data_IF_564746574627
#
_entry.id   IF_564746574627
#
_cell.length_a   1.000
_cell.length_b   1.000
_cell.length_c   1.000
_cell.angle_alpha   90.00
_cell.angle_beta   90.00
_cell.angle_gamma   90.00
#
_symmetry.space_group_name_H-M   'P 1'
#
loop_
_entity.id
_entity.type
_entity.pdbx_description
1 polymer ?
#
# COMPACT_ATOMS: atom_id res chain seq x y z
N UNK A 1 -1.83 -7.90 47.28
CA UNK A 1 -2.67 -8.03 45.79
C UNK A 1 -2.13 -8.44 44.51
N UNK A 2 -0.71 -9.05 44.59
CA UNK A 2 -0.17 -9.47 43.16
C UNK A 2 -0.59 -10.63 42.88
N UNK A 3 -0.35 -11.65 44.11
CA UNK A 3 -0.47 -13.07 43.88
C UNK A 3 -1.81 -13.95 43.64
N UNK A 4 -3.05 -12.60 43.73
CA UNK A 4 -4.52 -12.93 43.42
C UNK A 4 -4.80 -13.17 42.46
N UNK A 5 -4.13 -11.95 41.66
CA UNK A 5 -4.51 -12.00 40.30
C UNK A 5 -3.47 -12.49 39.22
N UNK A 6 -2.10 -13.26 39.43
CA UNK A 6 -1.99 -13.74 38.81
C UNK A 6 -2.63 -15.49 39.03
N UNK A 7 -2.88 -16.08 40.25
CA UNK A 7 -3.96 -17.28 40.06
C UNK A 7 -4.84 -17.05 39.53
N UNK A 8 -5.77 -15.83 39.77
CA UNK A 8 -7.04 -16.09 38.64
C UNK A 8 -6.93 -16.16 37.06
N UNK A 9 -5.89 -15.47 36.66
CA UNK A 9 -5.18 -15.42 35.76
C UNK A 9 -5.14 -16.77 35.07
N UNK A 10 -4.39 -17.15 35.70
CA UNK A 10 -3.89 -18.79 35.21
C UNK A 10 -5.18 -19.76 35.45
N UNK A 11 -6.05 -19.64 36.06
CA UNK A 11 -7.30 -20.55 35.57
C UNK A 11 -8.15 -19.56 34.93
N UNK A 12 -8.10 -18.50 34.00
CA UNK A 12 -8.99 -17.82 33.07
C UNK A 12 -7.79 -19.00 31.74
N UNK A 13 -6.59 -18.60 31.93
CA UNK A 13 -6.40 -19.09 31.17
C UNK A 13 -5.93 -20.67 30.42
N UNK A 14 -6.13 -21.90 31.37
CA UNK A 14 -6.96 -23.10 31.62
C UNK A 14 -8.05 -23.09 30.70
N UNK A 15 -9.51 -22.04 31.33
CA UNK A 15 -10.17 -22.14 30.67
C UNK A 15 -10.23 -22.15 28.96
N UNK A 16 -9.75 -20.72 28.76
CA UNK A 16 -9.46 -20.13 27.81
C UNK A 16 -8.53 -21.58 26.61
N UNK A 17 -7.84 -22.48 27.23
CA UNK A 17 -7.07 -23.32 26.30
C UNK A 17 -8.20 -24.72 25.80
N UNK A 18 -9.14 -24.60 26.92
CA UNK A 18 -9.84 -25.59 26.41
C UNK A 18 -10.77 -24.94 25.57
N UNK A 19 -11.27 -24.00 25.52
CA UNK A 19 -11.85 -23.30 24.57
C UNK A 19 -11.66 -22.74 22.93
N UNK A 20 -10.21 -23.24 22.83
CA UNK A 20 -9.36 -22.60 21.75
C UNK A 20 -8.61 -22.96 21.30
N UNK A 21 -8.33 -23.82 19.82
CA UNK A 21 -7.29 -24.46 19.16
C UNK A 21 -6.05 -24.07 19.85
N UNK A 22 -4.98 -25.10 19.91
CA UNK A 22 -3.96 -24.90 20.51
C UNK A 22 -2.50 -23.70 19.96
N UNK A 23 -2.95 -23.77 18.58
CA UNK A 23 -2.47 -22.86 18.10
C UNK A 23 -2.78 -21.17 18.18
N UNK A 24 -3.94 -21.11 18.16
CA UNK A 24 -4.70 -19.79 18.67
C UNK A 24 -4.65 -19.30 20.02
N UNK A 25 -4.51 -19.89 20.59
CA UNK A 25 -4.19 -19.69 22.37
C UNK A 25 -2.48 -19.52 22.94
N UNK A 26 -1.62 -20.25 21.90
CA UNK A 26 0.03 -20.28 21.76
C UNK A 26 0.18 -18.85 21.25
N UNK A 27 -0.13 -18.11 20.31
CA UNK A 27 -0.46 -16.64 19.61
C UNK A 27 -1.19 -15.86 19.93
N UNK A 28 -2.34 -15.74 20.52
CA UNK A 28 -2.95 -14.66 20.88
C UNK A 28 -3.28 -14.65 22.49
N UNK A 29 -3.48 -15.51 23.20
CA UNK A 29 -3.49 -15.87 24.53
C UNK A 29 -2.65 -15.96 25.79
N UNK A 30 -1.44 -16.92 25.16
CA UNK A 30 -0.23 -17.39 26.01
C UNK A 30 0.36 -15.83 26.83
N UNK A 31 0.70 -14.94 25.38
CA UNK A 31 1.69 -13.77 25.59
C UNK A 31 0.97 -12.53 26.16
N UNK A 32 -0.32 -12.32 26.33
CA UNK A 32 -0.63 -11.66 27.68
C UNK A 32 -0.68 -11.66 28.84
N UNK A 33 -0.37 -10.70 29.55
CA UNK A 33 0.39 -10.33 31.31
C UNK A 33 -0.88 -9.22 31.57
N UNK A 34 -1.13 -9.89 32.47
CA UNK A 34 -1.85 -9.39 33.70
C UNK A 34 -1.31 -8.17 34.18
N UNK A 35 -1.73 -6.84 34.45
CA UNK A 35 -1.13 -5.92 34.62
C UNK A 35 -1.95 -5.50 35.97
N UNK A 36 -3.11 -5.25 36.09
CA UNK A 36 -4.40 -4.76 37.58
C UNK A 36 -5.74 -5.34 37.41
N UNK A 37 -6.01 -5.61 38.57
CA UNK A 37 -7.08 -5.97 38.52
C UNK A 37 -8.14 -5.13 39.53
N UNK A 38 -9.23 -4.14 39.41
CA UNK A 38 -9.96 -3.74 40.13
C UNK A 38 -11.47 -4.52 40.30
N UNK A 39 -11.99 -3.85 41.42
CA UNK A 39 -13.22 -4.23 41.55
C UNK A 39 -14.32 -4.31 40.38
N UNK A 40 -13.71 -3.75 39.35
CA UNK A 40 -14.85 -3.55 38.18
C UNK A 40 -13.89 -3.76 36.91
N UNK A 41 -12.88 -3.86 36.76
CA UNK A 41 -11.73 -3.46 35.47
C UNK A 41 -10.86 -4.65 35.70
N UNK A 42 -9.78 -5.10 34.72
CA UNK A 42 -8.94 -6.08 34.52
C UNK A 42 -8.31 -5.05 33.23
N UNK A 43 -6.86 -4.96 33.71
CA UNK A 43 -5.88 -4.31 32.55
C UNK A 43 -5.23 -5.74 32.14
N UNK A 44 -5.25 -5.81 31.15
CA UNK A 44 -4.54 -6.89 30.12
C UNK A 44 -2.98 -6.27 29.28
N UNK A 45 -1.76 -6.49 29.36
CA UNK A 45 -0.86 -6.07 28.61
C UNK A 45 -0.61 -6.74 27.52
N UNK A 46 -0.69 -6.56 26.32
CA UNK A 46 -0.59 -7.76 24.93
C UNK A 46 1.43 -6.93 24.26
N UNK A 47 1.62 -7.85 23.47
CA UNK A 47 3.11 -7.49 22.84
C UNK A 47 2.78 -6.50 21.89
N UNK A 48 1.68 -6.27 20.81
CA UNK A 48 2.41 -5.59 20.32
C UNK A 48 0.74 -4.83 19.77
N UNK A 49 0.33 -3.69 18.66
CA UNK A 49 -0.96 -3.11 18.17
C UNK A 49 -1.50 -4.10 17.46
N UNK A 50 -0.69 -4.63 16.97
CA UNK A 50 -1.53 -6.05 15.83
C UNK A 50 -2.15 -6.91 17.08
N UNK A 51 -1.36 -7.87 17.81
CA UNK A 51 -2.15 -8.15 19.28
C UNK A 51 -3.67 -7.68 19.60
N UNK A 52 -3.22 -6.14 19.89
CA UNK A 52 -3.90 -5.35 20.39
C UNK A 52 -5.67 -5.51 19.24
N UNK A 53 -5.45 -4.78 18.69
CA UNK A 53 -6.18 -5.47 17.54
C UNK A 53 -7.03 -6.36 17.12
N UNK A 54 -6.29 -7.66 17.34
CA UNK A 54 -6.89 -9.13 16.88
C UNK A 54 -7.94 -9.03 18.06
N UNK A 55 -7.18 -9.67 19.84
CA UNK A 55 -7.90 -10.00 20.81
C UNK A 55 -9.02 -8.68 20.51
N UNK A 56 -9.05 -7.38 20.50
CA UNK A 56 -10.18 -6.36 20.86
C UNK A 56 -11.17 -6.93 20.13
N UNK A 57 -11.27 -7.35 18.92
CA UNK A 57 -11.99 -7.82 17.66
C UNK A 57 -12.68 -8.81 18.46
N UNK A 58 -11.63 -10.26 18.39
CA UNK A 58 -12.24 -11.39 18.18
C UNK A 58 -12.31 -12.26 19.45
N UNK A 59 -11.26 -11.74 20.61
CA UNK A 59 -11.09 -12.64 21.91
C UNK A 59 -11.50 -11.68 23.16
N UNK A 60 -11.75 -10.50 22.92
CA UNK A 60 -12.47 -9.67 23.98
C UNK A 60 -13.50 -10.68 24.72
N UNK A 61 -14.41 -10.67 24.42
CA UNK A 61 -15.72 -11.45 24.50
C UNK A 61 -15.53 -12.40 25.36
N UNK A 62 -14.53 -13.59 24.39
CA UNK A 62 -14.34 -14.82 25.03
C UNK A 62 -13.30 -14.89 26.39
N UNK A 63 -12.66 -14.00 26.24
CA UNK A 63 -11.94 -13.18 27.98
C UNK A 63 -12.82 -12.96 28.99
N UNK A 64 -13.72 -11.80 28.60
CA UNK A 64 -14.38 -11.47 29.07
C UNK A 64 -15.18 -12.39 29.94
N UNK A 65 -15.74 -13.48 29.21
CA UNK A 65 -16.62 -14.34 29.45
C UNK A 65 -15.54 -15.66 30.51
N UNK A 66 -14.44 -15.77 30.26
CA UNK A 66 -13.57 -16.37 30.96
C UNK A 66 -13.55 -16.10 32.47
N UNK A 67 -13.15 -14.52 32.39
CA UNK A 67 -12.59 -14.07 33.82
C UNK A 67 -14.71 -13.92 34.73
N UNK A 68 -15.56 -13.73 34.09
CA UNK A 68 -16.75 -13.92 34.73
C UNK A 68 -16.70 -15.41 35.43
N UNK A 69 -16.61 -16.27 34.72
CA UNK A 69 -16.98 -17.57 35.53
C UNK A 69 -15.92 -17.84 36.75
N UNK A 70 -14.71 -17.29 36.34
CA UNK A 70 -13.69 -17.86 37.56
C UNK A 70 -13.88 -16.60 38.67
N UNK A 71 -14.38 -15.48 38.41
CA UNK A 71 -14.70 -14.47 39.57
C UNK A 71 -15.90 -13.85 39.73
N UNK A 72 -16.82 -14.82 39.23
CA UNK A 72 -18.31 -15.12 39.54
C UNK A 72 -18.65 -13.38 39.46
N UNK A 73 -17.55 -12.29 38.49
CA UNK A 73 -18.05 -10.89 38.80
C UNK A 73 -17.82 -11.00 37.39
N UNK A 74 -18.57 -9.51 36.79
CA UNK A 74 -18.29 -8.98 35.60
C UNK A 74 -17.81 -7.73 35.32
N UNK A 75 -16.28 -8.33 35.41
CA UNK A 75 -15.08 -7.50 35.03
C UNK A 75 -15.08 -6.93 33.59
N UNK A 76 -15.05 -5.90 33.23
CA UNK A 76 -14.34 -4.97 32.12
C UNK A 76 -13.01 -5.55 31.77
N UNK A 77 -12.67 -5.30 30.26
CA UNK A 77 -11.54 -5.95 30.61
C UNK A 77 -11.39 -4.59 29.54
N UNK A 78 -9.92 -4.29 29.51
CA UNK A 78 -9.03 -3.38 29.22
C UNK A 78 -7.96 -3.90 28.84
N UNK A 79 -7.47 -3.18 27.59
CA UNK A 79 -6.13 -3.75 26.46
C UNK A 79 -4.81 -2.61 26.82
N UNK A 80 -3.62 -3.06 27.16
CA UNK A 80 -3.02 -2.16 26.97
C UNK A 80 -1.81 -2.60 26.27
N UNK A 81 -0.95 -1.80 25.28
CA UNK A 81 0.47 -2.51 24.68
C UNK A 81 1.39 -2.15 25.31
N UNK A 82 2.78 -3.68 25.65
CA UNK A 82 3.84 -3.17 26.22
C UNK A 82 4.46 -2.06 25.93
N UNK A 83 4.36 -0.55 26.14
CA UNK A 83 5.51 0.31 26.40
C UNK A 83 6.86 0.25 26.75
N UNK A 84 7.95 0.41 25.98
CA UNK A 84 9.63 0.01 26.69
C UNK A 84 9.25 1.62 27.24
N UNK A 85 9.63 0.99 28.34
CA UNK A 85 9.98 1.79 29.62
C UNK A 85 10.97 3.29 29.21
N UNK A 86 10.46 4.34 29.57
CA UNK A 86 10.75 5.43 30.51
C UNK A 86 9.73 6.36 30.13
N UNK A 87 8.60 6.99 31.05
CA UNK A 87 8.16 7.96 31.67
C UNK A 87 7.58 7.92 32.78
N UNK A 88 7.11 8.85 33.83
CA UNK A 88 7.04 8.82 35.32
C UNK A 88 5.70 9.17 35.44
N UNK A 89 4.83 8.54 36.20
CA UNK A 89 3.71 9.08 36.12
C UNK A 89 3.56 10.46 37.47
N UNK A 90 2.02 11.54 36.50
CA UNK A 90 1.61 12.11 36.88
C UNK A 90 0.08 11.82 36.78
N UNK A 91 -0.65 11.73 37.87
CA UNK A 91 -1.92 12.15 37.46
C UNK A 91 -2.26 13.44 37.10
N UNK A 92 -2.88 13.71 35.62
CA UNK A 92 -4.02 14.79 35.88
C UNK A 92 -5.20 14.30 35.03
N UNK A 93 -6.51 14.10 35.87
CA UNK A 93 -7.35 14.20 35.05
C UNK A 93 -7.85 16.57 34.48
N UNK A 94 -7.74 16.46 33.27
CA UNK A 94 -8.68 16.91 32.75
C UNK A 94 -7.94 17.69 31.34
N UNK A 95 -9.47 17.45 30.12
CA UNK A 95 -9.29 17.45 28.84
C UNK A 95 -9.05 16.47 28.29
N UNK A 96 -9.96 15.66 27.73
CA UNK A 96 -9.80 14.79 26.86
C UNK A 96 -9.98 14.73 25.45
N UNK A 97 -10.51 16.07 24.88
CA UNK A 97 -10.68 15.76 23.51
C UNK A 97 -10.20 16.23 22.60
N UNK A 98 -8.60 17.07 22.88
CA UNK A 98 -7.67 17.25 22.03
C UNK A 98 -6.71 16.38 21.98
N UNK A 99 -6.44 15.80 22.37
CA UNK A 99 -5.39 14.27 22.65
C UNK A 99 -5.24 13.27 21.74
N UNK A 100 -7.11 13.28 20.66
CA UNK A 100 -7.16 11.86 20.11
C UNK A 100 -6.56 12.54 18.39
N UNK A 101 -6.31 13.40 18.32
CA UNK A 101 -5.98 13.83 16.98
C UNK A 101 -4.52 13.45 16.31
N UNK A 102 -3.72 13.70 17.22
CA UNK A 102 -1.91 13.04 16.89
C UNK A 102 -1.39 11.23 16.93
N UNK A 103 -2.80 10.43 17.31
CA UNK A 103 -2.67 9.35 17.69
C UNK A 103 -2.77 8.37 15.72
N UNK A 104 -2.98 8.90 14.97
CA UNK A 104 -3.32 8.62 13.45
C UNK A 104 -2.10 8.53 12.96
N UNK A 105 -0.51 9.46 13.34
CA UNK A 105 0.02 9.59 12.30
C UNK A 105 1.33 7.88 13.02
N UNK A 106 1.74 7.52 11.89
CA UNK A 106 2.67 6.48 11.87
C UNK A 106 4.17 6.59 12.17
N UNK A 107 4.64 6.30 13.90
CA UNK A 107 5.48 6.59 14.19
C UNK A 107 6.96 6.66 12.89
N UNK A 108 6.93 5.77 12.15
CA UNK A 108 8.06 4.98 11.32
C UNK A 108 7.99 5.98 10.17
N UNK A 109 7.16 6.70 9.63
CA UNK A 109 7.13 7.85 8.61
C UNK A 109 7.70 9.20 9.17
N UNK A 110 9.02 9.35 9.24
CA UNK A 110 9.39 10.45 9.56
C UNK A 110 10.38 11.02 8.39
N UNK A 111 10.58 12.51 7.80
CA UNK A 111 11.97 12.94 7.21
C UNK A 111 13.14 12.22 7.54
N UNK A 112 13.67 11.43 8.35
CA UNK A 112 14.89 10.71 9.05
C UNK A 112 14.93 9.58 8.09
N UNK A 113 13.71 9.07 8.08
CA UNK A 113 13.38 7.57 7.53
C UNK A 113 13.25 7.32 5.77
N UNK A 114 12.82 8.62 5.55
CA UNK A 114 12.85 8.62 4.26
C UNK A 114 13.56 9.02 3.66
N UNK A 115 13.83 8.19 2.75
CA UNK A 115 15.51 7.94 1.90
C UNK A 115 15.29 8.71 -0.42
N UNK A 116 15.86 9.23 0.19
CA UNK A 116 16.01 10.65 -1.44
C UNK A 116 16.51 10.28 -2.02
N UNK A 117 16.01 10.29 -3.43
CA UNK A 117 16.53 9.96 -4.46
C UNK A 117 16.30 10.91 -6.05
N UNK A 118 16.58 10.89 -6.87
CA UNK A 118 16.29 12.02 -8.11
C UNK A 118 14.62 11.74 -8.27
N UNK A 119 14.21 10.55 -7.85
CA UNK A 119 12.50 11.09 -8.67
C UNK A 119 11.52 11.53 -7.45
N UNK A 120 11.83 11.86 -6.41
CA UNK A 120 11.29 12.27 -5.52
C UNK A 120 11.70 13.78 -4.36
N UNK A 121 13.16 14.22 -5.12
CA UNK A 121 13.82 14.99 -4.35
C UNK A 121 13.10 16.45 -4.19
N UNK A 122 12.61 17.13 -5.17
CA UNK A 122 11.44 18.22 -5.13
C UNK A 122 10.37 17.21 -3.96
N UNK A 123 9.97 16.81 -4.76
CA UNK A 123 8.72 16.20 -3.39
C UNK A 123 8.50 16.41 -1.81
N UNK A 124 10.15 15.75 -1.88
CA UNK A 124 11.00 16.37 -0.20
C UNK A 124 10.98 17.17 0.15
N UNK A 125 11.85 17.97 -0.77
CA UNK A 125 11.92 19.56 -0.42
C UNK A 125 10.22 20.46 0.09
N UNK A 126 9.58 20.10 -1.34
CA UNK A 126 8.53 21.37 -0.77
C UNK A 126 7.89 20.68 0.94
N UNK A 127 7.74 19.00 0.52
CA UNK A 127 7.55 18.70 2.40
C UNK A 127 8.23 19.29 2.90
N UNK A 128 9.74 19.11 3.34
CA UNK A 128 10.13 19.75 4.30
C UNK A 128 9.57 21.18 4.38
N UNK A 129 9.98 22.08 3.65
CA UNK A 129 9.41 23.58 3.43
C UNK A 129 8.10 24.05 3.89
N UNK A 130 7.12 23.21 3.44
CA UNK A 130 5.69 23.02 4.07
C UNK A 130 5.93 22.64 5.87
N UNK A 131 6.25 22.11 6.27
CA UNK A 131 6.31 21.28 7.68
C UNK A 131 7.21 22.32 8.47
N UNK A 132 8.13 23.21 8.14
CA UNK A 132 9.04 24.03 8.72
C UNK A 132 8.06 25.62 8.79
N UNK A 133 7.16 25.98 7.89
CA UNK A 133 6.80 26.94 7.89
C UNK A 133 5.70 27.24 6.70
N UNK A 134 4.72 26.07 7.90
CA UNK A 134 3.14 26.02 7.32
C UNK A 134 2.47 27.26 6.50
N UNK A 135 1.45 26.94 5.94
CA UNK A 135 1.06 28.55 5.14
C UNK A 135 1.53 29.06 4.29
N UNK A 136 3.02 29.19 4.96
CA UNK A 136 4.03 30.25 4.03
C UNK A 136 4.50 29.92 3.03
N UNK A 137 4.93 28.62 2.91
CA UNK A 137 5.54 28.38 1.46
C UNK A 137 4.72 27.86 0.33
N UNK A 138 4.03 26.89 0.55
CA UNK A 138 3.38 26.22 -0.54
C UNK A 138 1.68 25.73 -0.30
N UNK A 139 0.99 26.59 -0.51
CA UNK A 139 -0.43 26.31 0.19
C UNK A 139 -1.31 26.30 -1.17
N UNK A 140 -1.96 25.38 -1.35
CA UNK A 140 -1.70 23.70 -1.14
C UNK A 140 -0.67 22.80 -1.79
N UNK A 141 -0.08 22.10 -0.97
CA UNK A 141 0.94 21.24 -1.37
C UNK A 141 0.37 19.92 -1.94
N UNK A 142 0.62 19.44 -2.91
CA UNK A 142 -0.28 18.60 -4.18
C UNK A 142 0.73 17.61 -4.36
N UNK A 143 1.07 16.64 -3.85
CA UNK A 143 2.00 15.55 -3.73
C UNK A 143 1.41 13.94 -4.63
N UNK A 144 1.38 14.37 -6.14
CA UNK A 144 1.42 12.99 -6.92
C UNK A 144 2.08 11.77 -7.17
N UNK A 145 1.89 10.68 -8.10
CA UNK A 145 2.92 9.70 -8.14
C UNK A 145 2.26 8.51 -7.89
N UNK A 146 2.89 7.43 -8.70
CA UNK A 146 2.05 5.79 -8.93
C UNK A 146 1.96 5.72 -7.29
N UNK A 147 1.55 4.63 -7.27
CA UNK A 147 1.08 3.87 -5.60
C UNK A 147 2.56 3.05 -5.26
N UNK A 148 2.03 3.26 -3.88
CA UNK A 148 3.27 2.93 -3.16
C UNK A 148 4.64 3.38 -3.49
N UNK A 149 4.89 4.75 -4.05
CA UNK A 149 6.01 5.21 -4.11
C UNK A 149 6.17 6.40 -2.82
N UNK A 150 5.71 6.29 -1.64
CA UNK A 150 5.84 7.27 -0.46
C UNK A 150 4.97 8.43 -0.50
N UNK A 151 4.05 8.98 -1.23
CA UNK A 151 3.28 9.69 -0.98
C UNK A 151 2.76 9.75 0.74
N UNK A 152 2.11 8.57 1.23
CA UNK A 152 2.10 9.25 2.37
C UNK A 152 3.02 9.30 3.67
N UNK A 153 4.03 8.45 3.35
CA UNK A 153 5.31 8.43 4.14
C UNK A 153 5.67 10.39 4.33
N UNK A 154 5.69 11.16 3.56
CA UNK A 154 5.72 12.37 3.56
C UNK A 154 4.69 12.92 4.13
N UNK A 155 3.78 12.98 3.68
CA UNK A 155 2.33 13.51 4.89
C UNK A 155 2.71 13.16 5.96
N UNK A 156 2.64 11.92 6.14
CA UNK A 156 3.13 11.86 7.94
C UNK A 156 4.21 12.40 8.43
N UNK A 157 5.38 12.18 7.75
CA UNK A 157 6.52 13.26 8.27
C UNK A 157 6.36 15.43 8.22
N UNK A 158 6.00 14.96 7.23
CA UNK A 158 5.06 16.86 7.77
C UNK A 158 4.53 16.98 9.32
N UNK A 159 3.24 15.78 9.15
CA UNK A 159 2.99 15.56 10.54
C UNK A 159 3.90 15.95 11.60
N UNK A 160 4.61 14.71 11.98
CA UNK A 160 5.59 14.55 12.93
C UNK A 160 6.46 15.98 13.19
N UNK A 161 6.92 16.46 12.25
CA UNK A 161 7.56 17.47 11.89
C UNK A 161 6.72 18.61 12.55
N UNK A 162 5.72 19.60 12.14
CA UNK A 162 4.91 20.28 12.88
C UNK A 162 4.57 20.27 14.18
N UNK A 163 4.21 18.91 14.52
CA UNK A 163 3.53 18.71 16.00
C UNK A 163 5.01 18.55 17.13
N UNK A 164 6.40 18.08 16.63
CA UNK A 164 7.75 18.32 17.00
C UNK A 164 8.35 19.99 17.59
N UNK A 165 8.21 20.43 16.27
CA UNK A 165 8.77 21.65 16.39
C UNK A 165 7.45 22.69 16.99
N UNK A 166 6.17 22.44 16.87
CA UNK A 166 4.86 22.96 17.35
C UNK A 166 3.66 22.52 18.15
N UNK A 167 3.98 21.72 19.48
CA UNK A 167 3.09 21.19 19.52
C UNK A 167 1.53 21.91 19.93
N UNK A 168 1.34 23.14 19.99
CA UNK A 168 0.12 23.75 19.96
C UNK A 168 -0.62 23.54 18.60
N UNK A 169 -0.09 22.97 18.07
CA UNK A 169 -0.49 23.53 16.74
C UNK A 169 -1.79 22.00 15.98
N UNK A 170 -2.97 22.26 15.51
CA UNK A 170 -3.93 20.97 15.73
C UNK A 170 -3.85 20.66 13.61
N UNK A 171 -2.45 19.01 14.20
CA UNK A 171 -2.34 18.27 12.80
C UNK A 171 -3.42 17.30 12.35
N UNK A 172 -4.46 17.50 11.33
CA UNK A 172 -5.14 16.52 11.37
C UNK A 172 -4.86 15.57 9.88
N UNK A 173 -4.87 14.23 10.09
CA UNK A 173 -4.13 13.38 8.97
C UNK A 173 -5.60 12.60 8.48
N UNK A 174 -6.25 12.56 7.58
CA UNK A 174 -7.22 11.74 6.90
C UNK A 174 -7.40 11.39 5.58
N UNK A 175 -7.68 10.12 5.32
CA UNK A 175 -8.27 9.12 4.17
C UNK A 175 -9.20 10.07 3.44
N UNK A 176 -9.40 10.53 1.91
CA UNK A 176 -10.73 10.86 1.47
C UNK A 176 -11.75 9.78 1.22
N UNK A 177 -11.53 9.04 1.01
CA UNK A 177 -12.44 7.82 1.72
C UNK A 177 -13.02 7.82 3.33
N UNK A 178 -12.13 8.24 4.12
CA UNK A 178 -12.68 8.29 5.65
C UNK A 178 -13.23 9.39 5.80
N UNK A 179 -13.05 10.82 5.05
CA UNK A 179 -13.83 11.94 4.74
C UNK A 179 -15.06 11.79 4.57
N UNK A 180 -14.86 11.07 3.27
CA UNK A 180 -16.45 10.46 2.65
C UNK A 180 -17.22 9.96 3.82
N UNK A 181 -16.76 8.94 4.22
CA UNK A 181 -17.63 7.96 5.13
C UNK A 181 -17.90 8.98 6.74
N UNK A 182 -17.13 9.79 6.98
CA UNK A 182 -17.68 11.08 8.10
C UNK A 182 -18.87 11.36 7.88
N UNK A 183 -18.57 12.58 6.37
CA UNK A 183 -19.62 13.27 5.93
C UNK A 183 -21.06 12.44 5.95
N UNK A 184 -20.96 11.14 5.11
CA UNK A 184 -22.17 10.64 4.84
C UNK A 184 -23.14 9.82 6.55
N UNK A 185 -22.00 9.65 7.56
CA UNK A 185 -22.57 9.55 8.60
C UNK A 185 -22.74 10.78 9.21
N UNK A 186 -22.41 12.09 9.51
CA UNK A 186 -22.55 13.20 9.96
C UNK A 186 -23.80 14.10 9.32
N UNK A 187 -24.04 13.35 7.99
CA UNK A 187 -25.89 13.79 7.16
C UNK A 187 -26.38 12.67 7.73
N UNK A 188 -26.35 11.73 7.60
CA UNK A 188 -27.25 10.54 8.36
C UNK A 188 -27.94 11.01 10.14
N UNK A 189 -26.81 11.61 10.65
CA UNK A 189 -27.19 11.41 12.24
C UNK A 189 -27.63 13.14 12.44
N UNK A 190 -27.54 14.06 11.75
CA UNK A 190 -27.68 15.23 11.49
C UNK A 190 -26.31 16.27 12.53
N UNK A 191 -25.27 15.62 12.15
CA UNK A 191 -24.04 16.01 13.05
C UNK A 191 -23.19 17.33 11.93
N UNK A 192 -23.72 17.80 11.29
CA UNK A 192 -22.84 18.37 9.83
C UNK A 192 -22.07 19.48 10.44
N UNK A 193 -22.62 20.12 11.87
CA UNK A 193 -21.82 20.99 12.51
C UNK A 193 -20.47 20.47 13.38
N UNK A 194 -20.68 19.36 13.77
CA UNK A 194 -19.28 18.77 14.36
C UNK A 194 -18.96 18.44 13.15
N UNK A 195 -18.91 17.52 12.06
CA UNK A 195 -18.31 18.00 10.76
C UNK A 195 -17.09 18.75 10.78
N UNK A 196 -18.08 19.65 10.36
CA UNK A 196 -17.33 21.02 9.93
C UNK A 196 -16.54 21.89 11.16
N UNK A 197 -16.92 21.31 12.59
CA UNK A 197 -15.99 21.94 13.23
C UNK A 197 -14.77 20.96 13.38
N UNK A 198 -14.89 19.45 13.35
CA UNK A 198 -13.22 18.91 13.44
C UNK A 198 -12.42 19.31 11.69
N UNK A 199 -12.80 19.12 10.53
CA UNK A 199 -12.30 19.68 9.35
C UNK A 199 -11.62 21.11 9.38
N UNK A 200 -12.61 22.12 9.64
CA UNK A 200 -11.99 23.26 9.56
C UNK A 200 -11.54 24.13 10.84
N UNK A 201 -11.31 23.75 11.93
CA UNK A 201 -10.49 24.13 13.41
C UNK A 201 -9.35 22.91 13.39
N UNK A 202 -8.45 23.42 12.27
CA UNK A 202 -7.44 22.51 12.41
C UNK A 202 -6.05 23.66 12.28
N UNK A 203 -4.72 23.34 11.97
CA UNK A 203 -3.70 24.22 11.64
C UNK A 203 -3.41 23.71 10.09
N UNK A 204 -3.21 22.27 10.27
CA UNK A 204 -2.29 21.58 8.96
C UNK A 204 -3.76 20.17 8.61
N UNK A 205 -4.18 21.00 7.50
CA UNK A 205 -4.74 19.14 6.93
C UNK A 205 -4.29 18.80 5.94
N UNK A 206 -4.10 16.98 6.26
CA UNK A 206 -3.30 15.90 5.66
C UNK A 206 -4.36 15.12 4.85
N UNK A 207 -4.36 15.34 3.51
CA UNK A 207 -5.53 14.68 2.77
C UNK A 207 -5.15 13.80 2.43
N UNK A 208 -5.19 12.70 1.83
CA UNK A 208 -4.76 11.23 1.55
C UNK A 208 -5.14 10.78 0.28
N UNK A 209 -4.88 10.60 -0.75
CA UNK A 209 -5.53 9.73 -2.11
C UNK A 209 -6.63 10.47 -2.42
N UNK A 210 -6.59 11.99 -2.79
CA UNK A 210 -7.84 12.82 -3.30
C UNK A 210 -8.95 11.82 -4.08
N UNK A 211 -8.14 11.10 -5.20
CA UNK A 211 -8.73 10.58 -6.15
C UNK A 211 -9.71 10.29 -5.90
N UNK A 212 -10.48 9.57 -4.70
CA UNK A 212 -11.58 8.58 -4.52
C UNK A 212 -13.06 9.55 -4.16
N UNK A 213 -12.47 10.96 -4.14
CA UNK A 213 -14.07 11.93 -4.14
C UNK A 213 -14.50 12.10 -5.23
N UNK A 214 -13.90 11.48 -6.30
CA UNK A 214 -13.95 11.36 -7.58
C UNK A 214 -15.54 10.71 -8.40
N UNK A 215 -16.06 11.08 -8.94
CA UNK A 215 -17.77 11.48 -8.78
C UNK A 215 -18.77 11.23 -7.72
N UNK A 216 -17.98 11.51 -6.78
CA UNK A 216 -18.90 12.16 -5.41
C UNK A 216 -19.32 13.86 -5.32
N UNK A 217 -20.07 13.46 -5.96
CA UNK A 217 -20.70 15.21 -5.95
C UNK A 217 -20.90 16.11 -4.60
N UNK A 218 -21.47 15.35 -4.00
CA UNK A 218 -21.86 16.11 -2.83
C UNK A 218 -20.56 15.90 -1.53
N UNK A 219 -19.66 15.26 -1.70
CA UNK A 219 -18.59 15.39 -0.92
C UNK A 219 -17.84 16.06 -1.66
N UNK A 220 -17.57 16.32 -3.09
CA UNK A 220 -16.68 17.40 -3.47
C UNK A 220 -17.01 18.87 -2.91
N UNK A 221 -18.33 19.27 -3.21
CA UNK A 221 -18.76 20.22 -2.32
C UNK A 221 -18.61 20.30 -0.75
N UNK A 222 -18.62 19.48 -0.24
CA UNK A 222 -18.44 19.99 1.54
C UNK A 222 -16.51 20.07 1.36
N UNK A 223 -15.78 19.00 0.82
CA UNK A 223 -14.35 18.93 0.04
C UNK A 223 -14.13 20.39 0.22
N UNK A 224 -14.93 20.97 -0.88
CA UNK A 224 -14.73 22.40 -1.56
C UNK A 224 -14.80 23.47 -0.69
N UNK A 225 -15.28 23.84 0.25
CA UNK A 225 -16.49 24.53 1.36
C UNK A 225 -15.34 24.46 2.38
N UNK A 226 -14.60 22.97 2.54
CA UNK A 226 -13.83 22.96 3.55
C UNK A 226 -12.09 23.35 3.46
N UNK A 227 -11.87 23.50 2.40
CA UNK A 227 -10.76 23.94 1.70
C UNK A 227 -10.55 24.88 1.29
N UNK A 228 -11.77 26.28 1.16
CA UNK A 228 -11.65 27.18 0.82
C UNK A 228 -11.84 28.28 2.78
N UNK A 229 -12.40 27.36 3.66
CA UNK A 229 -12.79 27.81 4.99
C UNK A 229 -10.88 27.86 5.49
N UNK A 230 -10.19 26.81 4.84
CA UNK A 230 -8.98 26.27 5.58
C UNK A 230 -7.85 27.56 4.98
N UNK A 231 -7.97 27.73 3.76
CA UNK A 231 -7.20 28.05 2.92
C UNK A 231 -7.13 29.86 3.22
N UNK A 232 -8.68 30.57 3.47
CA UNK A 232 -9.14 32.07 3.76
C UNK A 232 -8.08 32.53 5.32
N UNK A 233 -8.59 31.16 5.90
CA UNK A 233 -8.09 31.21 7.66
C UNK A 233 -5.95 31.03 7.49
N UNK A 234 -5.51 31.35 6.02
CA UNK A 234 -4.52 31.01 5.97
C UNK A 234 -3.79 29.55 7.02
N UNK A 235 -4.37 28.25 7.06
CA UNK A 235 -4.38 26.95 7.21
C UNK A 235 -3.89 26.25 6.27
N UNK A 236 -3.02 25.22 6.20
CA UNK A 236 -1.88 24.53 5.36
C UNK A 236 -2.85 23.46 4.95
N UNK A 237 -2.78 22.97 3.68
CA UNK A 237 -3.31 22.14 3.10
C UNK A 237 -2.54 21.09 2.19
N UNK A 238 -2.42 19.65 2.52
CA UNK A 238 -1.37 18.86 1.92
C UNK A 238 -2.54 17.60 1.68
N UNK A 239 -2.16 17.36 0.30
CA UNK A 239 -3.05 16.55 -0.85
C UNK A 239 -2.23 16.03 -1.05
N UNK A 240 -2.46 14.25 -1.03
CA UNK A 240 -2.01 13.25 -2.39
C UNK A 240 -2.86 12.49 -3.27
N UNK A 241 -2.28 12.32 -4.47
CA UNK A 241 -2.76 11.47 -5.45
C UNK A 241 -2.17 10.53 -5.99
N UNK A 242 -2.94 9.83 -6.31
CA UNK A 242 -1.86 8.63 -7.43
C UNK A 242 -2.11 9.29 -9.19
N UNK A 243 -2.72 10.45 -9.41
CA UNK A 243 -2.47 11.24 -10.35
C UNK A 243 -2.33 12.48 -10.23
N UNK A 244 -2.31 13.35 -11.04
CA UNK A 244 -1.95 15.16 -11.25
C UNK A 244 -3.76 15.25 -11.34
N UNK A 245 -3.83 16.58 -10.63
CA UNK A 245 -5.49 16.94 -10.78
C UNK A 245 -6.10 17.03 -12.10
N UNK A 246 -5.61 17.42 -13.23
CA UNK A 246 -5.79 16.95 -14.48
C UNK A 246 -6.89 15.86 -14.79
N UNK A 247 -5.44 14.69 -14.68
CA UNK A 247 -5.70 13.41 -14.63
C UNK A 247 -7.37 12.44 -13.57
N UNK A 248 -7.35 13.40 -12.81
CA UNK A 248 -8.31 13.15 -11.72
C UNK A 248 -9.72 12.70 -13.15
N UNK A 249 -10.36 12.00 -13.26
CA UNK A 249 -11.66 11.80 -13.87
C UNK A 249 -12.65 11.87 -12.98
N UNK A 250 -13.88 12.62 -13.42
CA UNK A 250 -15.17 13.37 -12.42
C UNK A 250 -14.58 14.10 -11.51
N UNK A 251 -13.76 14.99 -11.39
CA UNK A 251 -13.26 15.73 -10.03
C UNK A 251 -13.64 17.11 -11.03
N UNK A 252 -14.80 17.71 -10.34
CA UNK A 252 -15.20 19.20 -10.59
C UNK A 252 -14.44 20.18 -10.44
N UNK A 253 -14.26 21.33 -12.11
CA UNK A 253 -13.23 21.90 -12.38
C UNK A 253 -12.81 22.77 -11.56
N UNK A 254 -13.67 23.46 -9.85
CA UNK A 254 -13.55 24.53 -9.06
C UNK A 254 -12.58 24.21 -8.19
N UNK A 255 -12.84 22.72 -8.06
CA UNK A 255 -11.19 22.18 -6.94
C UNK A 255 -10.52 21.57 -7.59
N UNK A 256 -10.26 21.22 -9.10
CA UNK A 256 -9.29 21.21 -10.35
C UNK A 256 -8.15 22.89 -10.03
N UNK A 257 -8.56 23.47 -10.25
CA UNK A 257 -8.11 24.86 -10.09
C UNK A 257 -7.66 24.91 -8.92
N UNK A 258 -8.24 25.12 -8.20
CA UNK A 258 -7.59 25.04 -6.62
C UNK A 258 -6.45 23.92 -6.15
N UNK A 259 -6.46 23.47 -6.51
CA UNK A 259 -5.40 21.97 -6.33
C UNK A 259 -4.27 22.60 -7.41
N UNK A 260 -4.55 22.64 -8.26
CA UNK A 260 -2.96 23.29 -9.43
C UNK A 260 -2.79 25.01 -9.08
N UNK A 261 -3.64 25.41 -7.81
CA UNK A 261 -2.79 26.86 -7.68
C UNK A 261 -1.77 26.73 -6.82
N UNK A 262 -1.49 26.03 -6.14
CA UNK A 262 -0.43 25.30 -5.08
C UNK A 262 1.08 25.12 -6.01
N UNK A 263 1.67 24.11 -4.74
CA UNK A 263 2.51 23.51 -5.57
C UNK A 263 2.00 22.17 -6.13
N UNK A 264 2.83 22.06 -7.03
CA UNK A 264 2.30 20.53 -7.75
C UNK A 264 3.72 19.76 -7.71
N UNK A 265 3.95 18.29 -6.65
CA UNK A 265 4.82 18.05 -6.64
C UNK A 265 5.21 16.43 -6.77
N UNK A 266 5.49 16.07 -7.96
CA UNK A 266 5.53 14.75 -8.73
C UNK A 266 6.51 13.40 -7.58
N UNK A 267 6.27 12.01 -7.65
CA UNK A 267 7.14 11.29 -7.05
C UNK A 267 7.12 10.51 -7.86
N UNK A 268 8.51 9.89 -8.66
CA UNK A 268 8.85 9.13 -9.78
C UNK A 268 9.09 7.72 -9.26
N UNK A 269 8.85 6.58 -9.65
CA UNK A 269 9.68 5.48 -9.65
C UNK A 269 11.16 5.46 -9.29
N UNK A 270 11.73 5.20 -8.26
CA UNK A 270 12.77 5.17 -7.68
C UNK A 270 14.17 3.98 -8.71
N UNK A 271 15.17 4.79 -8.76
CA UNK A 271 16.56 4.44 -9.33
C UNK A 271 16.92 3.11 -8.79
N UNK A 272 17.67 2.02 -9.34
CA UNK A 272 18.10 0.99 -8.61
C UNK A 272 18.82 1.43 -7.19
N UNK A 273 19.44 2.50 -7.27
CA UNK A 273 20.47 3.03 -6.24
C UNK A 273 19.39 3.33 -5.09
N UNK A 274 19.07 3.93 -5.18
CA UNK A 274 17.20 4.99 -4.49
C UNK A 274 16.57 3.54 -3.98
N UNK A 275 16.69 1.94 -4.56
CA UNK A 275 16.27 0.99 -4.33
C UNK A 275 16.96 0.35 -3.26
N UNK A 276 18.30 0.23 -3.55
CA UNK A 276 19.43 -0.20 -2.34
C UNK A 276 19.10 0.27 -1.36
N UNK A 277 19.33 1.64 -1.32
CA UNK A 277 19.28 2.61 0.05
C UNK A 277 17.71 2.47 0.98
N UNK A 278 16.71 2.53 0.08
CA UNK A 278 15.52 1.98 0.70
C UNK A 278 15.47 0.98 1.61
N UNK A 279 15.76 -0.08 0.96
CA UNK A 279 16.06 -1.61 1.25
C UNK A 279 17.06 -1.83 3.04
N UNK A 280 17.66 -1.19 2.30
CA UNK A 280 19.18 -0.77 3.25
C UNK A 280 18.68 0.20 4.19
N UNK A 281 18.02 0.85 4.43
CA UNK A 281 17.09 1.95 5.54
C UNK A 281 16.60 1.00 6.29
N UNK A 282 15.62 -0.02 5.76
CA UNK A 282 14.71 -0.80 6.14
C UNK A 282 15.25 -1.71 6.98
N UNK A 283 16.07 -2.02 6.56
CA UNK A 283 16.90 -3.00 7.32
C UNK A 283 17.84 -3.06 8.61
N UNK A 284 18.03 -1.36 8.52
CA UNK A 284 18.78 -0.94 9.81
C UNK A 284 17.82 -0.68 11.32
N UNK A 285 16.64 -0.14 10.73
CA UNK A 285 15.41 0.48 11.71
C UNK A 285 15.46 -0.75 11.98
N UNK A 286 14.67 -1.85 11.19
CA UNK A 286 13.97 -3.19 11.93
C UNK A 286 15.44 -4.19 12.35
N UNK A 287 16.67 -3.72 12.67
CA UNK A 287 17.90 -3.94 13.07
C UNK A 287 17.76 -5.69 12.31
N UNK A 288 17.76 -6.01 11.10
CA UNK A 288 18.15 -7.49 10.85
C UNK A 288 19.46 -7.10 9.52
N UNK A 289 20.41 -7.70 9.90
CA UNK A 289 21.94 -7.79 9.33
C UNK A 289 21.51 -8.76 7.56
N UNK A 290 21.32 -7.93 6.69
CA UNK A 290 20.98 -8.33 5.58
C UNK A 290 22.20 -8.00 4.75
N UNK A 291 22.67 -9.12 3.98
CA UNK A 291 24.10 -9.07 3.02
C UNK A 291 23.30 -8.20 1.87
N UNK A 292 24.43 -7.26 1.53
CA UNK A 292 24.32 -6.50 -0.07
C UNK A 292 24.18 -7.11 -0.91
N UNK A 293 24.70 -7.79 -1.14
CA UNK A 293 24.01 -8.72 -2.40
C UNK A 293 22.51 -9.48 -2.51
N UNK A 294 21.89 -9.54 -1.80
CA UNK A 294 20.89 -9.67 -1.29
C UNK A 294 19.88 -8.46 -1.87
N UNK A 295 20.19 -7.26 -0.87
CA UNK A 295 19.30 -5.94 -1.12
C UNK A 295 19.34 -5.64 -2.82
N UNK A 296 20.77 -5.86 -3.46
CA UNK A 296 21.34 -5.75 -4.64
C UNK A 296 19.86 -6.56 -5.55
N UNK A 297 20.02 -7.84 -5.19
CA UNK A 297 19.13 -8.53 -5.99
C UNK A 297 17.66 -8.12 -5.89
N UNK A 298 17.02 -8.57 -4.86
CA UNK A 298 15.47 -7.90 -4.27
C UNK A 298 15.70 -6.58 -5.70
N UNK A 299 16.19 -5.23 -5.35
CA UNK A 299 16.15 -3.71 -6.09
C UNK A 299 16.24 -4.19 -7.47
N UNK A 300 17.03 -5.04 -8.19
CA UNK A 300 17.36 -5.19 -9.42
C UNK A 300 16.10 -6.40 -10.37
N UNK A 301 15.55 -6.73 -9.52
CA UNK A 301 14.29 -7.80 -9.37
C UNK A 301 12.80 -7.07 -9.75
N UNK A 302 12.94 -6.42 -8.51
CA UNK A 302 11.74 -5.29 -8.00
C UNK A 302 11.64 -3.92 -8.69
N UNK A 303 10.96 -3.79 -10.10
CA UNK A 303 11.20 -2.44 -9.93
C UNK A 303 9.90 -2.00 -9.91
N UNK A 304 8.84 -2.05 -9.21
CA UNK A 304 7.22 -1.57 -9.26
C UNK A 304 7.18 -0.65 -8.78
N UNK A 305 6.95 -1.03 -7.36
CA UNK A 305 6.92 -0.02 -6.36
C UNK A 305 7.50 0.23 -4.87
N UNK A 306 7.73 0.46 -3.87
CA UNK A 306 8.49 0.74 -2.66
C UNK A 306 7.87 -0.30 -1.99
N UNK A 307 6.31 -0.61 -1.57
CA UNK A 307 5.46 -1.31 -0.93
C UNK A 307 5.82 -3.03 -1.44
N UNK A 308 6.06 -3.08 -3.09
CA UNK A 308 6.15 -4.62 -3.22
C UNK A 308 7.85 -4.65 -2.77
N UNK A 309 8.82 -3.83 -3.08
CA UNK A 309 9.97 -3.97 -2.68
C UNK A 309 10.00 -4.43 -1.25
N UNK A 310 9.87 -3.43 -0.24
CA UNK A 310 9.66 -3.96 1.28
C UNK A 310 9.24 -4.95 1.53
N UNK A 311 7.86 -5.18 0.79
CA UNK A 311 7.34 -6.50 1.08
C UNK A 311 8.04 -7.98 0.07
N UNK A 312 9.05 -7.81 -0.58
CA UNK A 312 10.07 -9.13 -0.90
C UNK A 312 11.03 -9.04 -0.32
N UNK A 313 11.66 -7.53 0.54
CA UNK A 313 12.49 -7.69 1.68
C UNK A 313 12.06 -8.39 2.96
N UNK A 314 10.71 -8.11 3.46
CA UNK A 314 10.01 -8.92 4.51
C UNK A 314 9.63 -10.44 4.29
N UNK A 315 9.67 -10.61 3.21
CA UNK A 315 9.24 -12.27 2.83
C UNK A 315 10.65 -13.04 2.97
N UNK A 316 11.85 -12.51 2.59
CA UNK A 316 13.04 -13.03 2.77
C UNK A 316 13.32 -13.11 4.02
N UNK A 317 12.78 -12.10 5.50
CA UNK A 317 13.55 -12.33 6.45
C UNK A 317 12.40 -13.15 7.26
N UNK A 318 11.15 -13.13 6.74
CA UNK A 318 10.39 -14.07 7.19
C UNK A 318 10.60 -15.54 7.33
N UNK A 319 10.92 -15.87 5.85
CA UNK A 319 11.69 -17.25 5.83
C UNK A 319 12.52 -17.52 6.58
N UNK A 320 13.79 -16.73 6.25
CA UNK A 320 15.14 -17.03 7.57
C UNK A 320 14.55 -17.36 8.41
N UNK A 321 13.97 -16.29 9.16
CA UNK A 321 13.40 -16.61 10.73
C UNK A 321 12.50 -17.43 11.16
N UNK A 322 11.86 -18.67 10.02
CA UNK A 322 10.88 -19.59 10.10
C UNK A 322 11.40 -20.73 9.98
N UNK A 323 12.87 -20.65 8.48
CA UNK A 323 14.05 -21.92 8.88
C UNK A 323 15.28 -22.04 9.80
N UNK A 324 15.09 -20.86 10.68
CA UNK A 324 16.64 -20.58 10.93
C UNK A 324 17.72 -20.57 10.43
N UNK A 325 17.27 -20.08 8.87
CA UNK A 325 18.62 -20.47 8.41
C UNK A 325 19.19 -18.63 7.95
N UNK A 326 20.22 -18.49 7.65
CA UNK A 326 20.93 -17.47 7.97
C UNK A 326 20.32 -16.41 6.51
N UNK A 327 20.39 -15.46 6.11
CA UNK A 327 20.01 -14.55 5.00
C UNK A 327 21.29 -14.88 3.75
N UNK A 328 20.84 -15.52 2.96
CA UNK A 328 21.88 -15.42 1.84
C UNK A 328 21.15 -15.57 0.84
N UNK A 329 21.98 -14.77 -0.35
CA UNK A 329 21.31 -15.01 -1.75
C UNK A 329 20.62 -16.19 -1.91
N UNK A 330 21.13 -17.66 -2.61
CA UNK A 330 20.35 -18.39 -2.76
C UNK A 330 19.05 -18.69 -1.72
N UNK A 331 18.90 -18.24 -0.50
CA UNK A 331 17.41 -18.19 0.09
C UNK A 331 16.68 -17.17 -0.79
N UNK A 332 17.17 -15.96 -0.84
CA UNK A 332 16.45 -14.65 -1.46
C UNK A 332 16.02 -15.32 -2.82
N UNK A 333 16.67 -16.15 -3.39
CA UNK A 333 16.70 -16.77 -5.02
C UNK A 333 15.21 -17.64 -5.42
N UNK A 334 15.32 -18.17 -4.08
CA UNK A 334 14.67 -19.06 -3.81
C UNK A 334 13.24 -18.79 -3.28
N UNK A 335 13.05 -18.36 -2.30
CA UNK A 335 11.76 -17.21 -1.51
C UNK A 335 11.39 -16.27 -2.69
N UNK A 336 12.00 -15.51 -3.67
CA UNK A 336 11.40 -14.51 -4.20
C UNK A 336 11.15 -15.43 -6.09
N UNK A 337 11.40 -16.42 -6.47
CA UNK A 337 11.50 -16.97 -7.45
C UNK A 337 9.88 -16.62 -8.03
N UNK A 338 9.02 -17.53 -7.56
CA UNK A 338 7.40 -17.50 -8.03
C UNK A 338 7.18 -15.61 -7.97
N UNK A 339 7.48 -14.84 -7.14
CA UNK A 339 7.31 -13.21 -7.22
C UNK A 339 7.95 -12.63 -8.44
N UNK A 340 9.47 -12.98 -8.61
CA UNK A 340 9.76 -12.55 -9.80
C UNK A 340 9.46 -13.04 -11.45
N UNK A 341 8.97 -14.30 -11.30
CA UNK A 341 8.53 -14.79 -12.02
C UNK A 341 6.82 -13.98 -12.86
N UNK A 342 6.02 -13.99 -11.68
CA UNK A 342 5.03 -13.49 -11.64
C UNK A 342 4.82 -12.09 -12.64
N UNK A 343 6.19 -10.96 -11.79
CA UNK A 343 6.28 -9.82 -12.54
C UNK A 343 6.70 -9.61 -13.49
N UNK A 344 7.71 -10.97 -14.09
CA UNK A 344 8.55 -11.14 -15.55
C UNK A 344 6.81 -10.86 -16.53
N UNK A 345 5.87 -11.14 -16.35
CA UNK A 345 4.74 -11.86 -16.75
C UNK A 345 4.08 -10.49 -16.97
N UNK A 346 3.62 -9.55 -15.76
CA UNK A 346 3.21 -8.71 -15.43
C UNK A 346 3.42 -7.64 -16.32
N UNK A 347 4.57 -7.11 -16.44
CA UNK A 347 5.37 -6.12 -17.34
C UNK A 347 5.62 -6.61 -19.00
N UNK A 348 5.31 -7.38 -19.59
CA UNK A 348 5.05 -7.38 -21.44
C UNK A 348 4.13 -6.37 -21.27
N UNK A 349 4.78 -5.68 -21.99
CA UNK A 349 4.04 -4.50 -22.84
C UNK A 349 3.99 -4.98 -24.14
N UNK A 350 3.24 -4.66 -25.07
CA UNK A 350 2.48 -4.79 -26.15
C UNK A 350 3.49 -4.66 -27.32
N UNK A 351 4.06 -3.29 -27.17
CA UNK A 351 5.25 -3.40 -28.15
C UNK A 351 6.31 -3.99 -28.23
N UNK A 352 6.27 -4.68 -27.30
CA UNK A 352 7.78 -5.64 -26.96
C UNK A 352 7.19 -7.57 -27.81
N UNK A 353 5.93 -7.36 -27.47
CA UNK A 353 5.47 -8.49 -28.06
C UNK A 353 5.59 -7.97 -29.87
N UNK A 354 5.10 -6.84 -30.02
CA UNK A 354 4.92 -6.27 -31.55
C UNK A 354 6.31 -6.99 -32.15
N UNK A 355 7.35 -6.27 -31.21
CA UNK A 355 9.21 -6.02 -31.72
C UNK A 355 9.13 -7.47 -31.83
N UNK A 356 9.01 -8.37 -31.14
CA UNK A 356 9.15 -10.08 -31.32
C UNK A 356 8.32 -10.68 -32.43
N UNK A 357 7.75 -10.43 -32.49
CA UNK A 357 6.67 -10.86 -33.91
C UNK A 357 7.09 -10.26 -35.32
N UNK A 358 7.31 -8.90 -35.06
CA UNK A 358 7.82 -8.37 -36.34
C UNK A 358 9.44 -9.28 -36.56
N UNK A 359 9.93 -9.24 -35.78
CA UNK A 359 11.58 -9.75 -36.28
C UNK A 359 11.18 -11.32 -36.73
N UNK A 360 10.60 -12.22 -35.78
CA UNK A 360 10.40 -13.63 -36.34
C UNK A 360 9.85 -13.57 -37.94
N UNK A 361 8.65 -13.16 -38.07
CA UNK A 361 7.55 -12.73 -39.51
C UNK A 361 9.27 -11.98 -40.58
N UNK A 362 9.52 -11.05 -40.20
CA UNK A 362 10.41 -10.07 -40.88
C UNK A 362 9.00 -8.77 -41.70
N UNK A 363 8.81 -8.69 -40.93
CA UNK A 363 7.60 -7.55 -40.91
C UNK A 363 7.18 -6.52 -40.25
N UNK A 364 7.38 -5.07 -40.91
CA UNK A 364 7.11 -3.94 -39.59
C UNK A 364 5.83 -3.99 -38.99
N UNK A 365 6.39 -2.83 -37.87
CA UNK A 365 4.72 -2.62 -36.80
C UNK A 365 3.78 -2.14 -37.38
N UNK A 366 4.46 -1.05 -38.64
CA UNK A 366 2.98 -1.00 -39.47
C UNK A 366 2.50 -1.49 -40.32
N UNK A 367 2.84 -2.67 -40.98
CA UNK A 367 2.09 -3.55 -41.53
C UNK A 367 1.32 -4.41 -40.33
N UNK A 368 1.56 -4.76 -39.34
CA UNK A 368 0.93 -5.24 -38.49
C UNK A 368 -0.64 -4.66 -38.30
N UNK A 369 -0.22 -3.25 -37.98
CA UNK A 369 -1.40 -2.36 -38.15
C UNK A 369 -2.40 -1.78 -39.11
N UNK A 370 -1.61 -2.49 -40.58
CA UNK A 370 -2.47 -1.84 -41.89
C UNK A 370 -3.82 -3.02 -42.44
N UNK A 371 -4.65 -2.52 -43.11
CA UNK A 371 -5.77 -3.03 -43.35
C UNK A 371 -5.06 -4.23 -44.23
N UNK A 372 -4.37 -4.67 -44.41
CA UNK A 372 -3.75 -5.47 -45.47
C UNK A 372 -4.17 -6.73 -44.94
N UNK A 373 -4.61 -7.60 -45.98
CA UNK A 373 -5.42 -9.45 -45.59
C UNK A 373 -4.80 -10.73 -46.49
N UNK A 374 -3.42 -10.09 -46.95
CA UNK A 374 -2.52 -11.03 -47.17
C UNK A 374 -1.97 -12.04 -46.20
N UNK A 375 -1.97 -13.22 -46.89
CA UNK A 375 -1.63 -14.06 -45.41
C UNK A 375 -0.60 -13.84 -44.59
N UNK A 376 0.83 -13.38 -45.29
CA UNK A 376 1.82 -12.80 -44.92
C UNK A 376 1.82 -11.60 -43.93
N UNK A 377 0.98 -10.99 -44.03
CA UNK A 377 0.65 -9.72 -42.59
C UNK A 377 -0.14 -10.25 -41.97
N UNK A 378 -1.28 -10.82 -42.67
CA UNK A 378 -2.71 -11.35 -41.59
C UNK A 378 -2.45 -12.71 -40.65
N UNK A 379 -1.53 -13.72 -40.91
CA UNK A 379 -1.15 -14.16 -39.94
C UNK A 379 -0.50 -13.94 -38.67
N UNK A 380 0.63 -13.29 -38.76
CA UNK A 380 1.71 -13.13 -38.07
C UNK A 380 0.91 -12.20 -37.34
N UNK A 381 0.36 -11.24 -37.68
CA UNK A 381 -1.04 -10.08 -36.89
C UNK A 381 -1.90 -10.88 -36.42
N UNK A 382 -2.14 -11.64 -36.22
CA UNK A 382 -3.08 -13.49 -35.39
C UNK A 382 -2.76 -13.68 -34.25
N UNK A 383 -0.91 -13.63 -34.62
CA UNK A 383 -0.15 -14.47 -33.87
C UNK A 383 0.01 -13.40 -32.73
N UNK A 384 0.20 -11.79 -33.05
CA UNK A 384 0.87 -11.19 -31.90
C UNK A 384 -0.89 -10.80 -31.08
N UNK A 385 -2.06 -10.43 -31.57
CA UNK A 385 -3.30 -11.01 -30.92
C UNK A 385 -3.53 -11.69 -29.94
N UNK A 386 -2.87 -12.42 -30.31
CA UNK A 386 -2.86 -13.82 -29.51
C UNK A 386 -1.83 -13.94 -28.47
N UNK A 387 -1.19 -13.60 -28.42
CA UNK A 387 0.48 -13.20 -27.75
C UNK A 387 -0.18 -11.66 -26.71
N UNK A 388 -0.74 -10.84 -26.95
CA UNK A 388 -1.18 -9.92 -26.20
C UNK A 388 -2.36 -10.42 -25.17
N UNK A 389 -3.09 -11.39 -25.68
CA UNK A 389 -4.04 -11.60 -25.04
C UNK A 389 -3.70 -12.33 -23.90
N UNK A 390 -2.71 -13.90 -23.90
CA UNK A 390 -2.17 -14.42 -23.65
C UNK A 390 -0.98 -14.05 -22.33
N UNK A 391 -0.40 -12.84 -22.76
CA UNK A 391 0.75 -12.53 -21.82
C UNK A 391 0.28 -11.15 -21.15
N UNK A 392 -0.07 -10.28 -21.64
CA UNK A 392 -0.46 -8.99 -20.80
C UNK A 392 -1.96 -8.99 -20.48
N UNK A 393 -3.02 -10.00 -20.75
CA UNK A 393 -4.62 -10.09 -20.07
C UNK A 393 -5.02 -8.59 -20.10
N UNK A 394 -4.81 -8.24 -21.64
CA UNK A 394 -5.87 -6.83 -22.32
C UNK A 394 -6.76 -7.32 -22.87
N UNK A 395 -7.84 -6.33 -22.49
CA UNK A 395 -9.22 -6.48 -22.92
C UNK A 395 -9.10 -6.86 -24.50
N UNK A 396 -10.38 -7.78 -25.16
CA UNK A 396 -10.04 -7.83 -26.42
C UNK A 396 -10.64 -6.41 -27.58
N UNK A 397 -11.08 -5.46 -27.13
CA UNK A 397 -11.33 -4.10 -27.50
C UNK A 397 -10.14 -3.24 -27.46
N UNK A 398 -9.30 -3.35 -26.21
CA UNK A 398 -8.01 -2.49 -26.18
C UNK A 398 -6.84 -2.74 -27.58
N UNK A 399 -6.87 -4.58 -27.30
CA UNK A 399 -5.98 -5.21 -28.29
C UNK A 399 -6.52 -4.70 -30.00
N UNK A 400 -7.91 -4.76 -30.33
CA UNK A 400 -8.25 -4.06 -31.60
C UNK A 400 -7.97 -2.97 -31.80
N UNK A 401 -7.84 -1.94 -31.14
CA UNK A 401 -7.46 -0.50 -31.28
C UNK A 401 -5.75 -0.42 -31.23
N UNK A 402 -4.83 -1.41 -30.61
CA UNK A 402 -3.54 -1.45 -30.81
C UNK A 402 -3.29 -1.37 -32.03
N UNK A 403 -3.76 -2.78 -32.97
CA UNK A 403 -3.43 -3.37 -34.11
C UNK A 403 -4.35 -3.01 -35.07
N UNK A 404 -4.74 -1.16 -35.22
CA UNK A 404 -5.43 -0.30 -36.33
C UNK A 404 -6.85 -0.48 -36.34
N UNK A 405 -7.37 -0.03 -34.83
CA UNK A 405 -8.70 0.00 -34.85
C UNK A 405 -9.92 -1.14 -35.21
N UNK A 406 -9.37 -2.38 -35.04
CA UNK A 406 -10.50 -3.46 -35.20
C UNK A 406 -11.22 -3.81 -34.22
N UNK A 407 -12.11 -4.67 -34.57
CA UNK A 407 -13.19 -4.81 -33.54
C UNK A 407 -13.25 -5.83 -32.97
N UNK A 408 -13.60 -6.27 -31.28
CA UNK A 408 -13.34 -7.30 -30.74
C UNK A 408 -13.41 -8.77 -31.00
N UNK A 409 -14.42 -9.04 -31.75
CA UNK A 409 -14.83 -9.98 -32.57
C UNK A 409 -13.61 -10.83 -33.39
N UNK A 410 -13.14 -9.64 -34.30
CA UNK A 410 -11.78 -10.33 -34.84
C UNK A 410 -11.11 -10.83 -34.32
N UNK A 411 -10.94 -9.57 -33.17
CA UNK A 411 -9.31 -10.31 -32.44
C UNK A 411 -9.93 -11.57 -31.28
N UNK A 412 -10.93 -12.06 -30.92
CA UNK A 412 -11.76 -13.31 -30.88
C UNK A 412 -11.50 -14.55 -31.58
N UNK A 413 -12.12 -14.01 -32.65
CA UNK A 413 -11.75 -14.84 -33.82
C UNK A 413 -10.16 -15.06 -34.02
N UNK A 414 -9.42 -14.48 -34.08
CA UNK A 414 -7.96 -14.47 -34.18
C UNK A 414 -7.46 -15.65 -33.26
N UNK A 415 -7.92 -15.21 -31.75
CA UNK A 415 -7.17 -16.19 -30.77
C UNK A 415 -7.90 -17.43 -30.79
N UNK A 416 -8.78 -17.75 -31.24
CA UNK A 416 -9.46 -19.22 -31.16
C UNK A 416 -8.95 -20.05 -32.44
N UNK A 417 -8.65 -18.67 -33.63
CA UNK A 417 -7.96 -19.80 -34.89
C UNK A 417 -6.26 -19.81 -34.55
N UNK A 418 -5.73 -19.58 -33.79
CA UNK A 418 -3.98 -19.65 -33.58
C UNK A 418 -3.84 -20.47 -32.90
N UNK A 419 -4.73 -21.13 -31.94
CA UNK A 419 -4.97 -21.76 -30.58
C UNK A 419 -5.43 -23.00 -30.82
N UNK A 420 -6.64 -23.67 -32.38
CA UNK A 420 -6.83 -24.43 -32.80
C UNK A 420 -5.43 -24.82 -33.95
N UNK A 421 -4.62 -23.56 -34.66
CA UNK A 421 -3.43 -23.99 -35.57
C UNK A 421 -2.57 -24.59 -34.21
N UNK A 422 -2.04 -24.31 -32.98
CA UNK A 422 -1.50 -24.73 -32.41
C UNK A 422 -1.88 -26.47 -31.95
N UNK A 423 -2.90 -26.59 -31.87
CA UNK A 423 -3.71 -28.12 -31.82
C UNK A 423 -2.82 -29.25 -32.81
N UNK A 424 -3.39 -28.43 -33.88
CA UNK A 424 -2.85 -29.45 -35.34
C UNK A 424 -1.53 -29.32 -35.82
N UNK A 425 -0.61 -28.00 -35.96
CA UNK A 425 0.29 -27.96 -36.20
C UNK A 425 1.29 -27.57 -35.40
N UNK A 426 2.40 -28.71 -35.62
CA UNK A 426 3.62 -28.39 -34.43
C UNK A 426 4.29 -27.36 -34.23
N UNK A 427 4.56 -26.76 -35.94
CA UNK A 427 5.41 -25.86 -36.38
C UNK A 427 4.90 -24.46 -35.88
N UNK A 428 4.01 -23.89 -36.06
CA UNK A 428 3.22 -23.10 -35.40
C UNK A 428 3.41 -23.13 -33.84
N UNK A 429 2.70 -24.54 -33.27
CA UNK A 429 3.23 -24.45 -31.82
C UNK A 429 4.70 -24.31 -31.28
N UNK A 430 5.44 -25.15 -31.84
CA UNK A 430 7.06 -24.21 -31.90
C UNK A 430 7.18 -23.09 -31.68
N UNK A 431 6.89 -22.55 -32.84
CA UNK A 431 7.26 -20.57 -33.32
C UNK A 431 6.67 -20.37 -32.15
N UNK A 432 5.55 -20.19 -31.60
CA UNK A 432 4.57 -19.44 -30.80
C UNK A 432 5.70 -20.23 -29.13
N UNK A 433 5.64 -20.69 -29.26
CA UNK A 433 6.65 -21.26 -27.98
C UNK A 433 8.00 -20.47 -27.65
N UNK A 434 8.99 -20.43 -28.82
CA UNK A 434 10.07 -19.60 -29.51
C UNK A 434 9.77 -18.16 -29.05
N UNK A 435 8.67 -17.95 -29.55
CA UNK A 435 8.17 -16.35 -29.68
C UNK A 435 7.99 -15.91 -27.78
N UNK A 436 7.16 -16.33 -26.90
CA UNK A 436 6.93 -16.71 -25.92
C UNK A 436 8.25 -16.50 -25.25
N UNK A 437 9.22 -17.49 -25.35
CA UNK A 437 10.50 -17.58 -24.65
C UNK A 437 11.40 -16.44 -24.56
N UNK A 438 11.53 -15.48 -26.25
CA UNK A 438 11.69 -14.50 -26.18
C UNK A 438 11.18 -13.20 -26.04
N UNK A 439 9.65 -13.01 -25.50
CA UNK A 439 9.08 -12.30 -24.95
C UNK A 439 9.51 -12.32 -23.35
N UNK A 440 9.58 -13.35 -22.58
CA UNK A 440 9.05 -13.58 -21.35
C UNK A 440 11.02 -13.68 -20.87
N UNK A 441 12.00 -13.52 -21.55
CA UNK A 441 13.06 -13.51 -20.88
C UNK A 441 13.80 -14.96 -20.82
N UNK A 442 13.01 -15.81 -21.18
CA UNK A 442 13.19 -17.13 -19.90
C UNK A 442 14.10 -17.69 -21.16
N UNK A 443 15.39 -18.10 -20.67
CA UNK A 443 16.23 -19.04 -21.64
C UNK A 443 16.38 -19.95 -20.48
N UNK A 444 15.14 -20.77 -20.68
CA UNK A 444 14.94 -22.34 -20.16
C UNK A 444 16.38 -23.44 -20.53
N UNK A 445 17.90 -23.13 -20.54
CA UNK A 445 18.32 -24.48 -20.80
C UNK A 445 18.00 -25.58 -20.09
N UNK A 446 16.77 -26.29 -20.57
CA UNK A 446 16.22 -27.45 -20.63
C UNK A 446 17.53 -28.25 -20.72
N UNK A 447 18.49 -29.06 -20.13
CA UNK A 447 18.97 -30.32 -20.13
C UNK A 447 17.81 -31.29 -20.21
N UNK A 448 17.50 -31.60 -22.12
CA UNK A 448 17.27 -33.03 -22.04
C UNK A 448 18.90 -33.76 -22.36
N UNK A 449 19.08 -34.60 -21.73
CA UNK A 449 19.61 -35.72 -22.26
C UNK A 449 19.66 -37.08 -21.72
N UNK A 450 19.12 -38.36 -22.42
CA UNK A 450 19.53 -39.44 -22.46
C UNK A 450 18.04 -39.54 -21.17
#
# INVERSE_FOLDING_TARGET
MSANLKETWNKVMQLLEEEMTSVSFSTWIEPIVPVSCNDNCVVLEVPSEFNFGIIKSRYKDLIQNAFRIVTHKNLEIELCVKSSENASIVNNKKNTEDTQISSILNPKYTFSTFVKGSGNQLAHAAALAVAEAPAAAYNPLFIYGGVGLGKTHLMHAIGHYVLENNSNMKVLYTSSEKFTNELINAIRDDKNEEFRNKYRNIDVLLIDDIQFIGGKDRTQEEFFHTFNALYEANKQIVISSDKPPKEILTLEERLRSRFEWGLLADIQAPDTETRIAILRKKSELEKYDIPDNVLEYIANNIESNIRELEGALNRVIAYASLTGAPVTLELAQDCLKQIIEGYSVANIDHNTIMKVVCRYYDITPEQLRSKKRSREVAFPRQVAMYLCRELTGMSLPRIGQIFGGRDHTTVMHACEKIQSEMDTNSEVRRAISEMKRNITGKNIFSTESL
#
